data_IF_493645382170
#
_entry.id   IF_493645382170
#
_cell.length_a   1.000
_cell.length_b   1.000
_cell.length_c   1.000
_cell.angle_alpha   90.00
_cell.angle_beta   90.00
_cell.angle_gamma   90.00
#
_symmetry.space_group_name_H-M   'P 1'
#
loop_
_entity.id
_entity.type
_entity.pdbx_description
1 polymer ?
#
# COMPACT_ATOMS: atom_id res chain seq x y z
N UNK A 1 33.30 -3.89 1.03
CA UNK A 1 34.51 -3.29 0.55
C UNK A 1 34.30 -1.70 -0.30
N UNK A 2 32.63 -1.93 -1.17
CA UNK A 2 32.46 -1.03 -1.51
C UNK A 2 31.80 0.71 -0.36
N UNK A 3 31.23 0.04 0.00
CA UNK A 3 30.77 1.13 1.23
C UNK A 3 31.59 1.64 2.09
N UNK A 4 32.93 0.57 2.74
CA UNK A 4 33.72 1.45 3.08
C UNK A 4 34.64 2.33 3.00
N UNK A 5 35.20 1.92 1.73
CA UNK A 5 35.72 2.78 0.57
C UNK A 5 35.02 3.89 -0.16
N UNK A 6 33.65 4.01 -0.27
CA UNK A 6 33.10 5.48 -0.57
C UNK A 6 33.20 6.02 0.63
N UNK A 7 32.75 5.88 1.81
CA UNK A 7 32.70 6.59 3.08
C UNK A 7 33.57 7.30 3.66
N UNK A 8 35.34 6.96 3.15
CA UNK A 8 36.55 7.29 3.09
C UNK A 8 36.64 8.76 2.22
N UNK A 9 35.47 8.15 0.86
CA UNK A 9 36.27 9.77 0.11
C UNK A 9 34.77 11.26 0.71
N UNK A 10 35.52 11.98 0.45
CA UNK A 10 34.86 13.18 0.44
C UNK A 10 34.55 14.38 -0.88
N UNK A 11 33.30 14.50 -1.02
CA UNK A 11 33.10 15.33 -2.22
C UNK A 11 32.98 17.19 -1.79
N UNK A 12 33.69 18.09 -3.13
CA UNK A 12 34.13 19.35 -2.76
C UNK A 12 33.37 19.98 -1.95
N UNK A 13 31.91 19.57 -1.55
CA UNK A 13 31.13 20.08 -0.42
C UNK A 13 31.49 19.64 1.10
N UNK A 14 32.46 18.84 1.08
CA UNK A 14 32.99 18.49 2.62
C UNK A 14 32.50 17.19 3.01
N UNK A 15 31.10 16.49 2.24
CA UNK A 15 30.71 15.80 2.32
C UNK A 15 31.30 13.98 2.18
N UNK A 16 30.72 13.54 3.28
CA UNK A 16 31.52 11.62 3.03
C UNK A 16 30.61 11.39 2.11
N UNK A 17 31.55 9.87 1.47
CA UNK A 17 30.57 9.50 0.48
C UNK A 17 29.78 8.29 1.89
N UNK A 18 28.02 8.68 1.53
CA UNK A 18 27.38 7.26 1.72
C UNK A 18 26.71 6.93 0.62
N UNK A 19 26.45 5.26 1.37
CA UNK A 19 25.78 4.00 0.57
C UNK A 19 24.53 4.07 1.07
N UNK A 20 23.70 4.01 -0.02
CA UNK A 20 22.21 2.88 -0.34
C UNK A 20 22.09 1.94 -0.60
N UNK A 21 21.81 0.75 -0.17
CA UNK A 21 21.59 -0.89 0.07
C UNK A 21 20.36 -0.67 -0.46
N UNK A 22 19.75 -1.35 -1.76
CA UNK A 22 18.49 -1.96 -2.01
C UNK A 22 18.67 -3.81 -1.84
N UNK A 23 17.58 -4.04 -1.11
CA UNK A 23 17.19 -5.78 -1.16
C UNK A 23 16.40 -6.00 -1.05
N UNK A 24 15.52 -7.20 -1.55
CA UNK A 24 14.71 -7.71 -1.52
C UNK A 24 13.40 -7.70 -0.80
N UNK A 25 13.54 -8.21 0.37
CA UNK A 25 13.04 -8.09 2.02
C UNK A 25 13.51 -7.49 3.05
N UNK A 26 12.46 -7.08 3.83
CA UNK A 26 13.13 -6.60 5.38
C UNK A 26 14.10 -7.59 6.22
N UNK A 27 13.66 -8.75 6.24
CA UNK A 27 14.74 -9.57 6.62
C UNK A 27 16.10 -9.68 5.78
N UNK A 28 16.27 -9.41 4.80
CA UNK A 28 17.30 -9.18 4.13
C UNK A 28 18.20 -8.01 4.70
N UNK A 29 17.28 -7.00 4.64
CA UNK A 29 18.33 -5.39 5.03
C UNK A 29 18.79 -5.96 6.29
N UNK A 30 18.13 -6.42 7.65
CA UNK A 30 18.42 -6.91 8.70
C UNK A 30 19.85 -7.49 9.04
N UNK A 31 19.57 -8.76 8.15
CA UNK A 31 21.22 -9.64 7.92
C UNK A 31 22.51 -8.87 7.05
N UNK A 32 22.00 -8.12 6.34
CA UNK A 32 23.38 -6.88 5.50
C UNK A 32 23.82 -5.72 6.31
N UNK A 33 23.04 -4.99 6.91
CA UNK A 33 23.11 -4.03 7.98
C UNK A 33 23.97 -4.39 9.54
N UNK A 34 23.06 -5.93 9.89
CA UNK A 34 24.11 -6.72 10.99
C UNK A 34 25.22 -7.06 10.57
N UNK A 35 25.33 -7.76 9.00
CA UNK A 35 26.93 -7.92 8.65
C UNK A 35 28.20 -6.84 8.80
N UNK A 36 27.20 -5.68 8.23
CA UNK A 36 28.34 -4.52 8.05
C UNK A 36 28.63 -3.75 9.27
N UNK A 37 27.76 -3.92 10.47
CA UNK A 37 28.39 -3.53 11.52
C UNK A 37 28.62 -4.00 12.34
N UNK A 38 29.07 -5.64 11.88
CA UNK A 38 30.15 -6.54 12.69
C UNK A 38 31.41 -6.35 11.82
N UNK A 39 31.51 -6.02 10.69
CA UNK A 39 32.88 -5.95 9.48
C UNK A 39 33.09 -4.03 9.94
N UNK A 40 32.46 -3.40 11.08
CA UNK A 40 33.21 -2.24 11.35
C UNK A 40 32.75 -0.93 10.97
N UNK A 41 31.83 -1.35 9.78
CA UNK A 41 30.81 -0.28 9.14
C UNK A 41 29.57 0.19 9.56
N UNK A 42 29.55 1.02 9.45
CA UNK A 42 28.38 1.92 10.61
C UNK A 42 26.90 1.90 9.59
N UNK A 43 26.10 1.12 9.56
CA UNK A 43 24.77 0.91 8.91
C UNK A 43 23.46 0.70 9.98
N UNK A 44 22.42 1.71 8.92
CA UNK A 44 20.94 0.51 10.04
C UNK A 44 20.13 0.44 8.64
N UNK A 45 19.12 0.04 8.93
CA UNK A 45 18.05 -0.65 8.65
C UNK A 45 16.88 0.59 8.05
N UNK A 46 16.33 0.31 6.78
CA UNK A 46 15.50 1.87 6.49
C UNK A 46 14.31 0.58 6.11
N UNK A 47 13.30 0.52 6.60
CA UNK A 47 12.05 -0.36 5.64
C UNK A 47 10.02 0.36 6.51
N UNK A 48 9.30 0.38 5.57
CA UNK A 48 8.33 0.60 6.13
C UNK A 48 7.54 -0.27 7.02
N UNK A 49 8.22 -1.08 7.75
CA UNK A 49 7.59 -1.37 8.89
C UNK A 49 8.17 -1.26 10.48
N UNK A 50 8.90 -0.13 10.07
CA UNK A 50 9.51 0.80 11.33
C UNK A 50 8.91 2.15 11.60
N UNK A 51 8.25 2.36 13.05
CA UNK A 51 7.49 3.36 13.22
C UNK A 51 8.23 4.91 12.52
N UNK A 52 7.04 5.70 12.66
CA UNK A 52 7.25 6.72 11.93
C UNK A 52 8.76 7.36 12.78
N UNK A 53 8.48 7.48 14.16
CA UNK A 53 9.91 7.94 14.92
C UNK A 53 11.53 7.09 14.82
N UNK A 54 11.36 5.85 14.66
CA UNK A 54 12.56 5.51 14.21
C UNK A 54 13.33 5.81 12.61
N UNK A 55 12.52 5.58 11.99
CA UNK A 55 12.61 6.24 10.54
C UNK A 55 13.28 7.41 10.71
N UNK A 56 12.23 8.58 11.53
CA UNK A 56 13.23 9.98 11.66
C UNK A 56 13.98 10.20 12.16
N UNK A 57 14.90 9.13 12.77
CA UNK A 57 15.51 8.77 13.83
C UNK A 57 16.80 8.40 12.93
N UNK A 58 17.09 7.84 12.12
CA UNK A 58 17.68 7.14 10.66
C UNK A 58 17.60 8.17 9.79
N UNK A 59 16.96 8.98 9.60
CA UNK A 59 17.19 9.93 8.64
C UNK A 59 17.56 10.96 9.18
N UNK A 60 17.44 11.32 10.01
CA UNK A 60 18.35 12.34 11.08
C UNK A 60 20.12 11.83 10.93
N UNK A 61 20.28 10.77 11.76
CA UNK A 61 21.82 10.13 11.73
C UNK A 61 22.24 10.23 10.54
N UNK A 62 21.48 9.60 9.48
CA UNK A 62 22.36 9.29 8.21
C UNK A 62 22.44 10.84 7.49
N UNK A 63 21.78 12.30 8.15
CA UNK A 63 21.94 13.25 7.53
C UNK A 63 22.50 13.36 8.44
N UNK A 64 23.44 13.25 9.33
CA UNK A 64 24.63 14.03 10.12
C UNK A 64 25.69 13.23 9.50
N UNK A 65 25.68 12.08 8.48
CA UNK A 65 26.86 11.33 8.63
C UNK A 65 27.43 9.98 9.77
N UNK A 66 26.23 9.88 10.44
CA UNK A 66 26.94 8.77 11.38
C UNK A 66 26.66 7.20 10.90
N UNK A 67 26.00 7.38 10.06
CA UNK A 67 25.97 5.98 9.27
C UNK A 67 27.12 5.50 7.82
N UNK A 68 27.71 5.17 7.36
CA UNK A 68 27.89 4.93 6.35
C UNK A 68 27.48 4.34 5.19
N UNK A 69 26.35 3.93 5.27
CA UNK A 69 25.27 3.10 4.91
C UNK A 69 23.87 2.91 4.98
N UNK A 70 23.11 3.21 4.99
CA UNK A 70 21.28 2.27 4.85
C UNK A 70 20.98 1.37 3.96
N UNK A 71 20.56 0.22 4.41
CA UNK A 71 20.13 -0.25 4.02
C UNK A 71 18.51 -0.55 3.86
N UNK A 72 17.92 -0.61 2.53
CA UNK A 72 16.66 -0.79 2.30
C UNK A 72 16.10 -1.51 1.23
N UNK A 73 14.65 -1.59 1.44
CA UNK A 73 13.68 -2.13 0.79
C UNK A 73 13.35 -1.13 -0.42
N UNK A 74 12.17 -1.12 -1.90
CA UNK A 74 11.73 -0.31 -2.37
C UNK A 74 11.60 0.99 -0.98
N UNK A 75 10.77 1.18 -0.31
CA UNK A 75 10.45 1.68 1.11
C UNK A 75 10.92 2.94 0.95
N UNK A 76 12.20 3.24 0.22
CA UNK A 76 13.39 4.49 0.40
C UNK A 76 13.12 5.09 -0.94
N UNK A 77 12.44 4.32 -2.04
CA UNK A 77 12.30 5.09 -3.19
C UNK A 77 11.46 6.48 -3.71
N UNK A 78 10.52 6.62 -2.81
CA UNK A 78 9.64 7.89 -2.77
C UNK A 78 9.43 8.61 -1.47
N UNK A 79 9.46 9.68 -1.63
CA UNK A 79 8.73 10.67 -0.30
C UNK A 79 10.00 11.08 0.66
N UNK A 80 11.61 10.49 0.51
CA UNK A 80 12.46 10.36 1.72
C UNK A 80 13.19 10.98 1.06
N UNK A 81 14.27 12.21 1.73
CA UNK A 81 15.52 13.00 1.12
C UNK A 81 16.69 12.36 1.48
N UNK A 82 17.36 10.90 1.37
CA UNK A 82 18.15 10.49 1.97
C UNK A 82 19.04 10.91 0.54
N UNK A 83 20.22 11.28 0.27
CA UNK A 83 21.13 11.38 -0.76
C UNK A 83 22.12 10.94 -0.66
N UNK A 84 22.79 10.09 -1.48
CA UNK A 84 24.06 9.09 -1.23
C UNK A 84 24.81 9.61 -2.53
N UNK A 85 26.22 9.13 -2.11
CA UNK A 85 27.13 9.38 -3.37
C UNK A 85 26.95 8.06 -4.19
N UNK A 86 26.78 6.88 -3.35
CA UNK A 86 26.34 5.61 -4.07
C UNK A 86 25.21 4.95 -4.01
N UNK A 87 24.48 4.19 -5.00
CA UNK A 87 23.40 3.19 -4.60
C UNK A 87 24.12 1.70 -4.75
N UNK A 88 23.52 0.66 -4.20
CA UNK A 88 24.28 -0.42 -4.67
C UNK A 88 22.61 -1.34 -4.53
N UNK A 89 22.30 -1.96 -5.33
CA UNK A 89 21.74 -3.00 -6.27
C UNK A 89 22.05 -4.05 -5.66
N UNK A 90 21.46 -4.59 -4.22
CA UNK A 90 22.22 -6.07 -3.65
C UNK A 90 20.72 -7.26 -4.51
N UNK A 91 20.10 -7.43 -4.94
CA UNK A 91 18.98 -7.82 -5.50
C UNK A 91 18.26 -6.74 -6.71
N UNK A 92 17.73 -7.27 -7.70
CA UNK A 92 17.12 -6.53 -8.29
C UNK A 92 15.66 -7.18 -8.44
N UNK A 93 15.08 -7.94 -7.44
CA UNK A 93 13.87 -8.55 -6.71
C UNK A 93 13.12 -7.65 -5.80
N UNK A 94 12.03 -7.07 -5.81
CA UNK A 94 11.63 -6.10 -4.88
C UNK A 94 10.44 -6.81 -4.47
N UNK A 95 10.66 -7.76 -2.80
CA UNK A 95 9.09 -8.41 -3.01
C UNK A 95 9.02 -9.30 -4.03
N UNK A 96 7.96 -9.88 -4.22
CA UNK A 96 7.42 -10.90 -5.22
C UNK A 96 8.06 -10.30 -6.30
N UNK A 97 8.26 -9.24 -7.19
CA UNK A 97 8.43 -8.92 -8.65
C UNK A 97 9.57 -8.24 -8.64
N UNK A 98 10.05 -8.57 -10.60
CA UNK A 98 11.36 -7.77 -11.03
C UNK A 98 10.86 -6.60 -10.33
N UNK A 99 12.39 -5.70 -10.27
CA UNK A 99 12.34 -4.23 -10.28
C UNK A 99 11.39 -3.40 -11.73
N UNK A 100 10.56 -2.44 -11.57
CA UNK A 100 10.74 -1.55 -12.76
C UNK A 100 11.26 -0.59 -13.29
N UNK A 101 11.55 -0.73 -14.47
CA UNK A 101 12.20 0.83 -14.75
C UNK A 101 11.94 1.82 -14.17
N UNK A 102 10.62 2.27 -14.34
CA UNK A 102 10.27 3.21 -13.37
C UNK A 102 10.80 3.18 -11.75
N UNK A 103 10.85 2.36 -11.05
CA UNK A 103 11.36 2.00 -9.41
C UNK A 103 12.84 2.76 -9.88
N UNK A 104 13.77 1.84 -10.81
CA UNK A 104 15.02 1.71 -10.32
C UNK A 104 15.47 3.04 -10.68
N UNK A 105 14.81 4.34 -11.80
CA UNK A 105 15.87 5.36 -12.09
C UNK A 105 15.02 6.01 -10.80
N UNK A 106 13.78 6.15 -10.23
CA UNK A 106 13.70 6.57 -8.88
C UNK A 106 15.04 6.11 -7.98
N UNK A 107 14.84 4.87 -7.80
CA UNK A 107 16.09 4.66 -6.96
C UNK A 107 17.75 5.00 -7.13
N UNK A 108 17.92 4.66 -8.50
CA UNK A 108 19.08 5.53 -8.72
C UNK A 108 19.50 7.09 -8.94
N UNK A 109 18.36 7.70 -9.24
CA UNK A 109 18.15 9.14 -8.64
C UNK A 109 18.96 9.54 -7.58
N UNK A 110 18.59 8.97 -6.69
CA UNK A 110 19.56 9.08 -4.62
C UNK A 110 20.80 9.25 -5.23
N UNK A 111 21.83 8.19 -6.23
CA UNK A 111 23.34 8.57 -6.17
C UNK A 111 23.47 10.10 -6.77
N UNK A 112 24.59 10.80 -6.60
CA UNK A 112 24.85 11.62 -6.71
C UNK A 112 23.90 13.06 -6.64
N UNK A 113 23.47 13.37 -5.90
CA UNK A 113 22.43 14.63 -5.53
C UNK A 113 23.73 15.93 -5.95
N UNK A 114 22.71 17.05 -6.43
CA UNK A 114 23.48 18.06 -7.16
C UNK A 114 23.80 19.09 -5.95
N UNK A 115 24.61 18.99 -5.48
CA UNK A 115 25.12 20.38 -4.70
C UNK A 115 25.31 19.45 -3.02
N UNK A 116 25.82 18.49 -3.19
CA UNK A 116 26.22 17.33 -2.11
C UNK A 116 27.31 16.21 -2.36
N UNK A 117 27.16 15.80 -3.94
CA UNK A 117 28.28 14.93 -4.33
C UNK A 117 28.22 15.52 -5.12
N UNK A 118 29.77 15.49 -5.85
CA UNK A 118 30.38 15.35 -6.91
C UNK A 118 29.88 14.46 -8.45
N UNK A 119 29.94 12.91 -8.12
CA UNK A 119 29.16 11.96 -9.09
C UNK A 119 28.66 11.16 -8.38
N UNK A 120 27.58 10.25 -8.99
CA UNK A 120 26.82 9.09 -8.13
C UNK A 120 27.27 7.79 -9.28
N UNK A 121 27.25 6.94 -8.06
CA UNK A 121 27.96 5.59 -8.76
C UNK A 121 26.77 4.84 -8.25
N UNK A 122 26.66 3.99 -9.44
CA UNK A 122 25.35 2.73 -9.48
C UNK A 122 26.19 1.37 -9.09
N UNK A 123 25.80 0.37 -8.30
CA UNK A 123 26.45 -0.67 -8.77
C UNK A 123 24.99 -1.69 -8.74
N UNK A 124 24.69 -2.80 -9.60
CA UNK A 124 23.97 -3.97 -9.62
C UNK A 124 24.89 -5.42 -9.46
N UNK A 125 24.80 -5.78 -8.30
CA UNK A 125 25.03 -7.37 -7.82
C UNK A 125 24.12 -8.00 -8.60
N UNK A 126 24.26 -8.84 -9.58
CA UNK A 126 23.50 -9.54 -10.58
C UNK A 126 24.09 -11.12 -10.28
N UNK A 127 23.32 -11.84 -10.15
CA UNK A 127 23.42 -13.28 -10.06
C UNK A 127 22.95 -13.69 -11.57
N UNK A 128 23.50 -13.89 -12.44
CA UNK A 128 23.00 -14.71 -13.81
C UNK A 128 22.80 -15.61 -13.63
N UNK A 129 21.58 -16.71 -14.65
CA UNK A 129 20.75 -17.22 -14.71
C UNK A 129 19.74 -17.21 -13.51
N UNK A 130 20.10 -16.67 -12.92
CA UNK A 130 18.87 -16.50 -11.49
C UNK A 130 17.49 -16.23 -11.44
N UNK A 131 16.92 -17.08 -11.55
CA UNK A 131 15.21 -17.00 -11.80
C UNK A 131 14.88 -16.28 -10.09
N UNK A 132 14.34 -15.51 -9.94
CA UNK A 132 13.85 -15.38 -8.53
C UNK A 132 12.99 -16.15 -7.81
N UNK A 133 11.67 -16.59 -9.05
CA UNK A 133 10.60 -17.10 -8.69
C UNK A 133 10.30 -18.24 -9.55
N UNK A 134 9.98 -19.26 -9.35
CA UNK A 134 9.52 -20.96 -10.93
C UNK A 134 8.55 -19.72 -11.80
N UNK A 135 7.75 -18.78 -11.39
CA UNK A 135 6.83 -18.40 -12.27
C UNK A 135 7.48 -17.37 -12.75
N UNK A 136 8.83 -16.77 -13.30
CA UNK A 136 9.34 -15.66 -13.85
C UNK A 136 10.24 -15.78 -15.21
N UNK A 137 9.68 -15.68 -16.12
CA UNK A 137 10.06 -15.81 -17.81
C UNK A 137 11.48 -15.38 -17.54
N UNK A 138 11.64 -14.21 -16.69
CA UNK A 138 13.18 -13.33 -17.22
C UNK A 138 14.45 -13.86 -15.99
N UNK A 139 15.78 -13.58 -16.34
CA UNK A 139 16.48 -14.01 -15.47
C UNK A 139 16.86 -12.58 -15.22
N UNK A 140 18.22 -12.80 -13.43
CA UNK A 140 18.68 -11.12 -12.95
C UNK A 140 19.27 -10.94 -13.82
N UNK A 141 20.05 -11.30 -14.74
CA UNK A 141 20.86 -10.68 -16.00
C UNK A 141 20.27 -10.29 -16.87
N UNK A 142 18.94 -10.75 -17.31
CA UNK A 142 18.26 -10.01 -18.44
C UNK A 142 16.96 -8.80 -17.86
N UNK A 143 17.02 -9.25 -16.91
CA UNK A 143 16.37 -7.58 -16.25
C UNK A 143 17.37 -6.91 -15.77
N UNK A 144 18.67 -6.51 -15.85
CA UNK A 144 19.37 -5.95 -15.65
C UNK A 144 19.99 -5.31 -16.93
N UNK A 145 19.95 -6.02 -18.19
CA UNK A 145 20.05 -5.65 -19.16
C UNK A 145 18.95 -4.70 -19.60
N UNK A 146 17.75 -4.71 -19.27
CA UNK A 146 16.35 -4.22 -19.69
C UNK A 146 16.32 -2.44 -18.42
N UNK A 147 16.38 -2.66 -17.82
CA UNK A 147 16.56 -1.60 -16.42
C UNK A 147 17.74 -0.48 -17.06
N UNK A 148 19.34 -0.81 -17.49
CA UNK A 148 19.56 -0.65 -18.24
C UNK A 148 19.71 -0.22 -19.60
N UNK A 149 19.23 -0.45 -20.11
CA UNK A 149 18.03 0.30 -21.75
C UNK A 149 17.00 0.96 -21.35
N UNK A 150 16.62 1.66 -20.03
CA UNK A 150 16.01 2.34 -19.29
C UNK A 150 14.99 2.67 -20.41
N UNK A 151 14.61 1.63 -20.91
CA UNK A 151 12.67 1.92 -21.77
C UNK A 151 11.75 2.08 -20.40
N UNK A 152 11.10 3.20 -20.35
CA UNK A 152 10.08 3.29 -19.04
C UNK A 152 8.36 3.07 -19.61
N UNK A 153 7.80 2.20 -18.86
CA UNK A 153 6.47 1.24 -19.62
C UNK A 153 5.58 2.77 -19.76
N UNK A 154 4.79 2.36 -20.40
CA UNK A 154 3.98 3.50 -20.91
C UNK A 154 3.11 3.89 -19.84
N UNK A 155 2.40 5.09 -19.14
CA UNK A 155 1.52 4.99 -18.24
C UNK A 155 0.36 5.68 -18.77
N UNK A 156 -0.23 4.66 -18.49
CA UNK A 156 -2.13 5.11 -18.90
C UNK A 156 -2.70 5.33 -17.52
N UNK A 157 -2.70 6.68 -17.18
CA UNK A 157 -3.00 7.20 -15.78
C UNK A 157 -4.93 7.71 -15.91
N UNK A 158 -5.17 7.50 -17.08
CA UNK A 158 -6.70 8.15 -17.13
C UNK A 158 -7.98 6.05 -17.60
N UNK A 159 -7.35 5.40 -17.50
CA UNK A 159 -7.65 3.79 -17.99
C UNK A 159 -9.95 3.98 -18.00
N UNK A 160 -9.94 4.76 -17.34
CA UNK A 160 -11.94 4.51 -17.54
C UNK A 160 -12.32 5.88 -17.12
N UNK A 161 -13.68 5.70 -17.42
CA UNK A 161 -14.41 7.39 -16.84
C UNK A 161 -14.49 7.35 -15.37
N UNK A 162 -14.43 7.09 -14.94
CA UNK A 162 -14.50 6.82 -13.47
C UNK A 162 -13.31 7.49 -12.99
N UNK A 163 -11.85 7.69 -13.16
CA UNK A 163 -10.96 8.34 -12.99
C UNK A 163 -10.82 9.67 -13.80
N UNK A 164 -11.33 9.43 -14.68
CA UNK A 164 -11.37 10.48 -16.12
C UNK A 164 -12.14 11.58 -15.35
N UNK A 165 -13.46 11.73 -14.66
CA UNK A 165 -14.32 12.16 -13.81
C UNK A 165 -13.80 12.61 -12.21
N UNK A 166 -12.35 11.74 -11.93
CA UNK A 166 -12.12 12.33 -10.82
C UNK A 166 -11.30 13.25 -10.73
N UNK A 167 -10.24 13.58 -12.14
CA UNK A 167 -8.80 14.45 -12.29
C UNK A 167 -10.20 15.47 -12.96
N UNK A 168 -11.12 15.69 -13.85
CA UNK A 168 -11.56 16.59 -13.65
C UNK A 168 -12.69 17.68 -12.77
N UNK A 169 -13.02 16.99 -11.71
CA UNK A 169 -13.61 17.35 -10.96
C UNK A 169 -12.27 17.75 -10.03
N UNK A 170 -11.11 17.28 -9.90
CA UNK A 170 -10.09 18.11 -9.00
C UNK A 170 -9.45 19.44 -9.82
N UNK A 171 -9.72 19.18 -10.93
CA UNK A 171 -9.20 20.49 -11.74
C UNK A 171 -10.39 21.57 -11.50
N UNK A 172 -11.47 21.25 -11.59
CA UNK A 172 -13.16 22.11 -11.65
C UNK A 172 -12.69 22.45 -9.63
N UNK A 173 -12.49 22.11 -8.79
CA UNK A 173 -12.61 21.66 -7.57
C UNK A 173 -11.00 22.93 -6.89
N UNK A 174 -9.87 22.95 -7.31
CA UNK A 174 -8.77 23.68 -7.68
C UNK A 174 -9.33 24.75 -8.22
N UNK A 175 -9.91 25.34 -9.29
CA UNK A 175 -9.77 26.23 -10.24
C UNK A 175 -11.00 26.77 -9.53
N UNK A 176 -11.96 26.47 -8.21
CA UNK A 176 -12.93 26.88 -8.04
C UNK A 176 -14.33 27.23 -8.90
N UNK A 177 -14.45 27.83 -9.97
CA UNK A 177 -15.04 27.13 -11.45
C UNK A 177 -14.57 27.60 -12.52
N UNK A 178 -14.91 26.90 -13.54
CA UNK A 178 -14.15 26.64 -14.70
C UNK A 178 -15.31 26.78 -15.44
N UNK A 179 -14.94 27.52 -16.46
CA UNK A 179 -15.35 27.34 -18.26
C UNK A 179 -15.46 25.28 -18.73
N UNK A 180 -16.75 25.46 -18.70
CA UNK A 180 -16.94 23.77 -19.56
C UNK A 180 -15.68 23.60 -21.18
N UNK A 181 -15.91 24.88 -22.09
CA UNK A 181 -15.44 24.83 -22.53
C UNK A 181 -13.31 25.01 -22.47
N UNK A 182 -13.44 25.44 -21.62
CA UNK A 182 -11.60 25.68 -21.04
C UNK A 182 -11.59 24.20 -20.13
N UNK A 183 -12.48 23.71 -19.71
CA UNK A 183 -12.24 22.30 -18.86
C UNK A 183 -11.84 21.30 -19.81
N UNK A 184 -13.09 21.04 -20.94
CA UNK A 184 -12.54 20.71 -21.64
C UNK A 184 -11.36 20.76 -22.75
N UNK A 185 -11.10 21.63 -23.14
CA UNK A 185 -9.93 21.94 -24.09
C UNK A 185 -9.01 21.91 -23.18
N UNK A 186 -8.29 21.72 -21.55
CA UNK A 186 -7.24 21.50 -21.02
C UNK A 186 -7.10 20.22 -20.75
N UNK A 187 -8.46 19.13 -21.07
CA UNK A 187 -8.51 17.92 -20.45
C UNK A 187 -7.93 17.09 -21.41
N UNK A 188 -8.84 17.38 -22.53
CA UNK A 188 -7.93 16.93 -24.13
C UNK A 188 -6.78 17.21 -24.48
N UNK A 189 -5.93 18.26 -23.95
CA UNK A 189 -4.85 17.98 -23.88
C UNK A 189 -3.49 17.37 -23.57
N UNK A 190 -4.32 16.33 -22.02
CA UNK A 190 -3.70 15.40 -21.48
C UNK A 190 -3.11 14.31 -22.74
N UNK A 191 -2.07 13.76 -22.41
CA UNK A 191 -1.57 12.52 -23.18
C UNK A 191 -2.63 11.36 -23.18
N UNK A 192 -3.29 11.57 -22.52
CA UNK A 192 -3.60 9.61 -21.81
C UNK A 192 -5.42 10.29 -21.66
N UNK A 193 -5.64 11.24 -22.34
CA UNK A 193 -7.25 11.21 -22.36
C UNK A 193 -8.33 10.39 -23.00
N UNK A 194 -8.40 9.10 -22.30
CA UNK A 194 -9.10 8.18 -23.48
C UNK A 194 -10.45 7.81 -23.43
N UNK A 195 -11.40 8.62 -22.11
CA UNK A 195 -12.61 9.20 -22.29
C UNK A 195 -13.06 10.45 -22.85
N UNK A 196 -14.13 10.68 -23.48
CA UNK A 196 -14.33 12.19 -24.14
C UNK A 196 -14.74 13.07 -23.09
N UNK A 197 -14.16 14.43 -22.87
CA UNK A 197 -14.03 15.13 -21.74
C UNK A 197 -15.94 15.42 -21.43
N UNK A 198 -16.66 15.66 -22.25
CA UNK A 198 -18.05 15.97 -22.37
C UNK A 198 -18.26 14.41 -21.79
N UNK A 199 -18.16 13.44 -21.95
CA UNK A 199 -19.09 12.34 -20.59
C UNK A 199 -18.26 12.23 -19.42
N UNK A 200 -17.09 12.76 -19.53
CA UNK A 200 -16.75 12.89 -17.53
C UNK A 200 -17.68 13.99 -16.94
N UNK A 201 -17.71 14.76 -17.82
CA UNK A 201 -18.50 16.32 -16.99
C UNK A 201 -20.04 16.06 -17.21
N UNK A 202 -20.51 15.17 -17.94
CA UNK A 202 -21.87 14.80 -17.51
C UNK A 202 -22.33 13.75 -16.77
N UNK A 203 -21.28 12.87 -16.34
CA UNK A 203 -21.02 11.74 -15.56
C UNK A 203 -21.01 12.91 -13.53
N UNK A 204 -20.20 13.36 -13.66
CA UNK A 204 -20.11 14.85 -12.84
C UNK A 204 -21.30 15.53 -12.25
N UNK A 205 -22.19 15.69 -13.25
CA UNK A 205 -23.35 16.82 -13.21
C UNK A 205 -24.56 15.91 -12.57
N UNK A 206 -24.24 14.18 -12.94
CA UNK A 206 -25.53 13.14 -13.06
C UNK A 206 -25.23 13.20 -11.17
N UNK A 207 -24.03 12.75 -11.60
CA UNK A 207 -23.32 12.44 -9.76
C UNK A 207 -23.57 13.53 -8.58
N UNK A 208 -24.05 14.86 -9.32
CA UNK A 208 -24.24 15.84 -8.28
C UNK A 208 -22.58 16.06 -7.93
N UNK A 209 -21.83 16.35 -8.32
CA UNK A 209 -20.07 16.48 -7.72
C UNK A 209 -20.18 18.03 -8.62
N UNK A 210 -20.44 18.45 -9.57
CA UNK A 210 -20.81 19.96 -10.26
C UNK A 210 -21.83 20.41 -10.78
N UNK A 211 -22.22 21.59 -10.61
CA UNK A 211 -23.47 22.29 -11.58
C UNK A 211 -22.66 23.32 -12.11
N UNK A 212 -23.79 23.38 -13.39
CA UNK A 212 -23.37 23.99 -14.48
C UNK A 212 -24.65 25.12 -14.46
N UNK A 213 -23.60 26.52 -14.48
CA UNK A 213 -24.56 27.71 -14.47
C UNK A 213 -23.88 28.77 -15.11
N UNK A 214 -24.42 29.50 -16.15
CA UNK A 214 -24.00 30.40 -17.03
C UNK A 214 -22.77 29.39 -18.25
N UNK A 215 -22.55 28.31 -18.15
CA UNK A 215 -21.72 27.92 -19.05
C UNK A 215 -20.06 27.53 -18.32
N UNK A 216 -20.16 27.27 -17.08
CA UNK A 216 -19.28 27.35 -15.77
C UNK A 216 -19.71 26.06 -14.96
N UNK A 217 -18.68 25.47 -15.05
CA UNK A 217 -18.67 24.16 -14.24
C UNK A 217 -18.39 24.79 -12.82
N UNK A 218 -19.23 24.53 -11.42
CA UNK A 218 -18.85 24.66 -10.32
C UNK A 218 -19.14 23.60 -9.44
N UNK A 219 -18.38 23.42 -8.67
CA UNK A 219 -18.14 22.53 -7.89
C UNK A 219 -19.19 22.27 -6.44
N UNK A 220 -19.87 21.33 -6.38
CA UNK A 220 -20.35 21.44 -5.46
C UNK A 220 -20.14 21.18 -3.54
N UNK A 221 -20.69 21.35 -2.77
CA UNK A 221 -20.22 20.76 -1.04
C UNK A 221 -19.53 20.03 -1.67
N UNK A 222 -19.97 18.36 -1.75
CA UNK A 222 -20.22 17.17 -2.11
C UNK A 222 -19.07 16.83 -3.07
N UNK A 223 -19.14 17.77 -4.42
CA UNK A 223 -18.00 17.24 -5.27
C UNK A 223 -16.35 17.97 -4.60
N UNK A 224 -16.67 19.22 -3.64
CA UNK A 224 -15.09 19.36 -2.76
C UNK A 224 -15.30 18.55 -2.05
N UNK A 225 -16.12 18.00 -1.02
CA UNK A 225 -15.29 16.86 -0.09
C UNK A 225 -15.13 15.76 -0.59
N UNK A 226 -15.49 15.42 -1.85
CA UNK A 226 -14.92 13.70 -2.74
C UNK A 226 -13.80 14.35 -3.33
N UNK A 227 -13.48 15.34 -3.77
CA UNK A 227 -12.20 15.48 -4.18
C UNK A 227 -11.03 15.94 -2.97
N UNK A 228 -11.44 16.57 -2.27
CA UNK A 228 -10.09 16.14 -0.95
C UNK A 228 -10.04 15.57 -0.46
N UNK A 229 -10.54 14.43 -0.76
CA UNK A 229 -10.43 12.96 0.38
C UNK A 229 -10.34 12.03 -0.69
N UNK A 230 -9.71 12.66 -2.55
CA UNK A 230 -8.74 11.56 -3.24
C UNK A 230 -9.89 10.38 -3.53
N UNK A 231 -11.64 10.77 -3.39
CA UNK A 231 -12.23 9.71 -3.48
C UNK A 231 -13.10 9.76 -4.94
N UNK A 232 -13.36 9.02 -6.00
CA UNK A 232 -14.02 9.25 -6.53
C UNK A 232 -15.07 9.61 -6.66
N UNK A 233 -15.97 10.03 -8.07
CA UNK A 233 -17.14 10.53 -7.52
C UNK A 233 -18.20 9.47 -7.11
N UNK A 234 -18.23 8.00 -7.44
CA UNK A 234 -18.60 6.91 -6.96
C UNK A 234 -18.58 6.48 -5.79
N UNK A 235 -17.64 6.65 -5.10
CA UNK A 235 -17.21 6.39 -3.73
C UNK A 235 -17.64 7.69 -3.03
N UNK A 236 -17.71 9.10 -3.55
CA UNK A 236 -18.28 9.84 -2.93
C UNK A 236 -19.95 9.47 -2.33
N UNK A 237 -20.65 9.50 -3.20
CA UNK A 237 -22.07 9.01 -3.67
C UNK A 237 -21.94 7.66 -2.46
N UNK A 238 -21.45 6.84 -2.74
CA UNK A 238 -21.67 5.35 -1.95
C UNK A 238 -21.26 5.96 -0.31
N UNK A 239 -20.34 6.50 -0.21
CA UNK A 239 -19.80 7.23 1.79
C UNK A 239 -21.24 7.77 1.88
N UNK A 240 -22.01 9.34 1.07
CA UNK A 240 -22.72 9.80 1.46
C UNK A 240 -24.69 8.68 1.66
N UNK A 241 -24.29 8.02 1.02
CA UNK A 241 -25.59 6.89 1.45
C UNK A 241 -25.48 6.20 2.52
N UNK A 242 -24.05 5.97 2.23
CA UNK A 242 -23.88 4.54 3.39
C UNK A 242 -23.79 5.08 5.30
N UNK A 243 -23.49 6.53 4.70
CA UNK A 243 -23.43 7.06 5.87
C UNK A 243 -24.64 7.31 7.10
N UNK A 244 -25.58 7.29 6.52
CA UNK A 244 -27.14 7.15 6.53
C UNK A 244 -27.62 5.71 7.86
N UNK A 245 -26.32 4.72 7.41
CA UNK A 245 -27.57 3.50 7.84
C UNK A 245 -25.94 2.48 8.08
N UNK A 246 -24.80 2.96 8.08
CA UNK A 246 -23.42 2.18 8.78
C UNK A 246 -22.67 3.10 9.45
N UNK A 247 -22.03 2.40 10.23
CA UNK A 247 -21.05 2.80 11.04
C UNK A 247 -19.92 3.74 10.58
N UNK A 248 -19.47 4.95 10.95
CA UNK A 248 -17.76 5.38 10.02
C UNK A 248 -16.80 4.74 9.82
N UNK A 249 -16.26 3.71 10.43
CA UNK A 249 -15.14 2.62 10.84
C UNK A 249 -15.65 1.85 9.92
N UNK A 250 -16.98 1.39 9.44
CA UNK A 250 -17.17 0.38 8.30
C UNK A 250 -17.39 1.18 7.48
N UNK A 251 -17.58 2.00 7.29
CA UNK A 251 -17.79 2.78 5.47
C UNK A 251 -16.06 3.12 5.61
N UNK A 252 -14.82 3.88 6.21
CA UNK A 252 -14.08 3.48 5.65
C UNK A 252 -13.25 2.08 5.66
N UNK A 253 -13.52 1.25 6.10
CA UNK A 253 -12.79 -0.23 6.13
C UNK A 253 -13.43 -0.44 4.57
N UNK A 254 -14.90 -0.37 4.05
CA UNK A 254 -15.25 -0.81 2.86
C UNK A 254 -14.33 0.08 2.04
N UNK A 255 -14.04 1.54 1.80
CA UNK A 255 -13.67 1.72 0.52
C UNK A 255 -12.29 1.27 0.32
N UNK A 256 -11.68 0.70 1.55
CA UNK A 256 -10.24 -0.02 1.02
C UNK A 256 -9.82 -1.38 1.92
N UNK A 257 -10.25 -2.22 1.82
CA UNK A 257 -10.78 -3.54 2.35
C UNK A 257 -9.11 -4.16 2.79
N UNK A 258 -8.81 -4.63 4.24
CA UNK A 258 -7.65 -5.18 3.94
C UNK A 258 -7.76 -7.15 3.69
N UNK A 259 -7.05 -7.02 2.23
CA UNK A 259 -6.66 -8.30 1.63
C UNK A 259 -5.70 -8.86 1.53
N UNK A 260 -4.73 -8.41 1.88
CA UNK A 260 -3.05 -8.98 2.54
C UNK A 260 -3.35 -10.09 3.32
N UNK A 261 -3.96 -10.77 3.81
CA UNK A 261 -4.16 -11.76 4.73
C UNK A 261 -3.69 -13.48 4.00
N UNK A 262 -3.31 -14.02 4.47
CA UNK A 262 -2.56 -15.37 3.65
C UNK A 262 -2.69 -16.55 5.36
N UNK A 263 -3.03 -17.44 4.39
CA UNK A 263 -2.84 -18.99 5.21
C UNK A 263 -1.64 -18.98 5.58
N UNK A 264 -1.69 -19.87 7.29
CA UNK A 264 -0.28 -20.17 8.03
C UNK A 264 0.13 -21.64 6.71
N UNK A 265 1.12 -21.84 6.90
CA UNK A 265 1.88 -23.18 6.11
C UNK A 265 1.32 -24.01 6.44
N UNK A 266 0.32 -24.71 7.83
CA UNK A 266 -0.25 -25.31 8.34
C UNK A 266 -1.18 -25.77 7.78
N UNK A 267 -2.51 -24.46 7.68
CA UNK A 267 -3.18 -25.02 7.25
C UNK A 267 -3.02 -25.08 4.96
N UNK A 268 -2.75 -24.20 5.06
CA UNK A 268 -2.13 -24.54 3.44
C UNK A 268 -2.07 -26.36 3.15
N UNK A 269 -0.81 -26.76 3.96
CA UNK A 269 -0.35 -28.48 3.60
C UNK A 269 -1.66 -29.07 3.80
N UNK A 270 -2.14 -28.96 5.02
CA UNK A 270 -3.33 -29.43 5.31
C UNK A 270 -4.43 -29.29 4.16
N UNK A 271 -5.10 -28.38 3.56
CA UNK A 271 -6.09 -28.38 2.57
C UNK A 271 -5.06 -29.07 1.33
N UNK A 272 -4.13 -28.50 0.85
CA UNK A 272 -3.46 -29.21 -0.19
C UNK A 272 -3.59 -30.74 -0.32
N UNK A 273 -3.15 -31.42 1.05
CA UNK A 273 -3.04 -32.33 0.95
C UNK A 273 -4.62 -33.44 0.78
N UNK A 274 -5.83 -32.57 1.57
CA UNK A 274 -7.18 -33.07 1.80
C UNK A 274 -7.68 -32.89 0.41
N UNK A 275 -7.94 -32.27 -0.87
CA UNK A 275 -8.26 -31.94 -1.37
C UNK A 275 -7.30 -32.35 -2.99
N UNK A 276 -6.12 -32.56 -2.80
CA UNK A 276 -4.84 -32.56 -3.53
C UNK A 276 -4.62 -32.01 -4.98
N UNK A 277 -4.86 -30.57 -4.35
CA UNK A 277 -4.82 -29.67 -5.43
C UNK A 277 -3.89 -28.02 -5.02
N UNK A 278 -3.24 -27.73 -5.73
CA UNK A 278 -2.55 -25.93 -5.21
C UNK A 278 -3.93 -25.24 -4.69
N UNK A 279 -4.13 -24.75 -3.65
CA UNK A 279 -4.93 -23.66 -3.33
C UNK A 279 -4.33 -22.49 -2.74
N UNK A 280 -4.98 -21.40 -3.39
CA UNK A 280 -4.86 -20.15 -3.16
C UNK A 280 -4.40 -19.75 -2.08
N UNK A 281 -3.15 -18.93 -1.89
CA UNK A 281 -2.51 -18.82 -0.56
C UNK A 281 -3.14 -17.50 0.11
N UNK A 282 -4.21 -17.03 -0.56
CA UNK A 282 -4.86 -15.67 0.25
C UNK A 282 -5.78 -16.35 1.11
N UNK A 283 -6.58 -15.29 2.07
CA UNK A 283 -7.45 -15.72 2.91
C UNK A 283 -9.08 -15.84 2.16
N UNK A 284 -8.56 -14.43 1.53
CA UNK A 284 -10.42 -13.79 0.62
C UNK A 284 -9.88 -14.01 -0.66
N UNK A 285 -9.32 -15.00 -1.17
CA UNK A 285 -9.72 -15.74 -2.91
C UNK A 285 -10.84 -15.85 -2.66
N UNK A 286 -11.97 -16.66 -2.54
CA UNK A 286 -12.85 -17.55 -3.11
C UNK A 286 -12.55 -18.90 -2.51
N UNK A 287 -11.32 -19.15 -1.85
CA UNK A 287 -10.90 -20.60 -1.29
C UNK A 287 -12.23 -20.91 0.06
N UNK A 288 -12.48 -20.61 0.65
CA UNK A 288 -13.88 -21.19 1.50
C UNK A 288 -14.86 -21.72 0.61
N UNK A 289 -15.40 -20.53 -0.64
CA UNK A 289 -16.45 -21.67 -1.00
C UNK A 289 -15.97 -22.80 -1.92
N UNK A 290 -14.53 -22.89 -2.47
CA UNK A 290 -14.26 -23.53 -3.01
C UNK A 290 -14.27 -24.89 -2.22
N UNK A 291 -13.87 -25.24 -1.07
CA UNK A 291 -13.89 -25.92 -0.37
C UNK A 291 -15.08 -26.34 0.38
N UNK A 292 -16.28 -25.32 0.50
CA UNK A 292 -17.26 -25.89 0.63
C UNK A 292 -18.18 -26.75 0.16
N UNK A 293 -18.28 -26.41 -1.80
CA UNK A 293 -18.63 -26.99 -2.67
C UNK A 293 -17.65 -28.15 -3.44
N UNK A 294 -16.69 -28.49 -3.28
CA UNK A 294 -15.28 -29.65 -3.37
C UNK A 294 -15.44 -30.25 -2.24
N UNK A 295 -15.97 -30.38 -1.00
CA UNK A 295 -16.47 -30.89 0.25
C UNK A 295 -17.45 -31.47 0.47
N UNK A 296 -18.62 -31.09 -0.58
CA UNK A 296 -19.11 -31.87 -0.60
C UNK A 296 -19.75 -32.94 -2.58
N UNK A 297 -19.26 -32.38 -3.09
CA UNK A 297 -19.49 -33.37 -4.07
C UNK A 297 -18.22 -34.13 -4.40
N UNK A 298 -16.77 -34.42 -3.80
CA UNK A 298 -15.82 -34.98 -3.72
C UNK A 298 -15.52 -35.80 -2.46
N UNK A 299 -16.21 -35.37 -1.33
CA UNK A 299 -15.95 -36.16 0.04
C UNK A 299 -14.66 -35.73 0.88
N UNK A 300 -13.81 -34.56 0.01
CA UNK A 300 -12.79 -33.51 0.78
C UNK A 300 -12.69 -32.95 1.80
N UNK A 301 -14.01 -32.87 2.42
CA UNK A 301 -14.34 -32.14 3.73
C UNK A 301 -14.08 -33.41 4.55
N UNK A 302 -14.27 -34.58 4.61
CA UNK A 302 -14.16 -35.67 5.23
C UNK A 302 -12.72 -36.14 5.17
N UNK A 303 -12.08 -35.57 4.60
CA UNK A 303 -10.12 -35.58 5.11
C UNK A 303 -9.51 -34.66 5.70
N UNK A 304 -10.65 -33.32 6.29
CA UNK A 304 -10.18 -32.13 7.37
C UNK A 304 -10.34 -32.86 8.69
N UNK A 305 -8.58 -32.58 9.30
CA UNK A 305 -8.71 -32.51 10.47
C UNK A 305 -9.70 -31.98 11.32
N UNK A 306 -10.14 -32.89 13.05
CA UNK A 306 -10.86 -32.23 13.66
C UNK A 306 -10.36 -30.64 13.91
N UNK A 307 -9.47 -30.35 13.96
CA UNK A 307 -8.66 -29.32 14.48
C UNK A 307 -9.02 -28.29 13.08
N UNK A 308 -8.74 -28.62 11.91
CA UNK A 308 -9.32 -27.67 10.36
C UNK A 308 -10.73 -27.41 10.86
N UNK A 309 -11.85 -28.31 11.31
CA UNK A 309 -13.31 -27.92 11.42
C UNK A 309 -13.28 -27.14 12.66
N UNK A 310 -12.35 -26.67 13.53
CA UNK A 310 -12.63 -26.27 14.65
C UNK A 310 -11.95 -24.31 14.63
N UNK A 311 -11.01 -24.79 13.47
CA UNK A 311 -10.27 -23.48 12.89
C UNK A 311 -11.81 -22.92 12.03
N UNK A 312 -12.06 -23.53 11.35
CA UNK A 312 -12.91 -22.68 10.38
C UNK A 312 -14.60 -22.66 11.15
N UNK A 313 -14.63 -23.19 12.36
CA UNK A 313 -16.25 -22.45 13.13
C UNK A 313 -15.36 -20.65 13.70
N UNK A 314 -14.60 -20.83 13.91
CA UNK A 314 -13.75 -19.61 14.89
C UNK A 314 -13.58 -18.51 13.56
N UNK A 315 -13.05 -18.65 12.46
CA UNK A 315 -13.39 -17.80 11.42
C UNK A 315 -14.84 -17.73 10.93
N UNK A 316 -15.81 -18.14 10.56
CA UNK A 316 -17.18 -18.17 10.73
C UNK A 316 -17.52 -17.37 12.09
N UNK A 317 -17.04 -17.71 13.21
CA UNK A 317 -17.78 -16.74 14.08
C UNK A 317 -17.43 -15.62 14.44
N UNK A 318 -16.06 -15.38 14.04
CA UNK A 318 -15.17 -14.10 14.13
C UNK A 318 -15.25 -13.21 12.52
N UNK A 319 -15.09 -13.84 11.70
CA UNK A 319 -15.41 -12.58 10.25
C UNK A 319 -16.40 -13.44 9.47
N UNK A 320 -17.26 -14.28 9.36
CA UNK A 320 -18.05 -14.50 8.46
C UNK A 320 -20.01 -14.35 9.12
N UNK A 321 -20.02 -13.23 9.64
CA UNK A 321 -21.39 -13.40 10.63
C UNK A 321 -22.27 -13.01 9.73
N UNK A 322 -22.01 -12.14 8.54
CA UNK A 322 -23.20 -11.63 7.62
C UNK A 322 -24.13 -12.71 7.35
N UNK A 323 -24.78 -12.56 7.41
CA UNK A 323 -26.21 -13.92 6.68
C UNK A 323 -26.94 -13.26 5.29
N UNK A 324 -26.41 -12.42 4.17
CA UNK A 324 -26.19 -12.58 3.02
C UNK A 324 -26.02 -13.35 2.50
N UNK A 325 -27.28 -13.81 1.13
CA UNK A 325 -27.47 -14.45 0.32
C UNK A 325 -26.30 -15.07 -0.67
N UNK A 326 -25.24 -13.93 -0.94
CA UNK A 326 -24.18 -13.56 -1.77
C UNK A 326 -22.66 -14.23 -0.49
N UNK A 327 -23.24 -14.36 0.54
CA UNK A 327 -21.89 -14.29 1.31
C UNK A 327 -21.24 -15.68 1.32
N UNK A 328 -19.67 -15.57 1.13
CA UNK A 328 -18.91 -14.61 1.39
C UNK A 328 -17.78 -13.36 0.18
N UNK A 329 -18.85 -13.82 -0.42
CA UNK A 329 -18.35 -12.62 -1.85
C UNK A 329 -19.64 -11.24 -1.81
N UNK A 330 -20.22 -10.91 -1.04
CA UNK A 330 -20.93 -9.66 -0.64
C UNK A 330 -20.21 -9.09 -0.17
N UNK A 331 -18.96 -9.06 0.24
CA UNK A 331 -18.04 -8.09 0.70
C UNK A 331 -17.92 -7.82 2.28
N UNK A 332 -19.05 -8.10 3.06
CA UNK A 332 -19.08 -8.22 4.50
C UNK A 332 -17.95 -8.79 5.08
N UNK A 333 -17.51 -9.98 4.79
CA UNK A 333 -16.58 -10.60 5.66
C UNK A 333 -15.05 -9.82 5.76
N UNK A 334 -14.70 -9.06 4.46
CA UNK A 334 -13.28 -8.17 4.66
C UNK A 334 -13.82 -6.93 5.20
N UNK A 335 -14.75 -6.34 5.46
CA UNK A 335 -15.91 -5.50 6.77
C UNK A 335 -15.07 -5.84 7.43
N UNK A 336 -15.75 -6.74 8.00
CA UNK A 336 -15.79 -7.38 9.60
C UNK A 336 -14.26 -7.80 9.86
N UNK A 337 -13.49 -8.30 9.18
CA UNK A 337 -11.71 -8.65 9.73
C UNK A 337 -11.24 -7.32 9.71
N UNK A 338 -11.47 -6.19 8.16
CA UNK A 338 -10.60 -5.07 8.83
C UNK A 338 -11.01 -4.33 9.66
N UNK A 339 -12.52 -4.26 10.52
CA UNK A 339 -13.05 -3.54 11.27
C UNK A 339 -12.34 -4.38 12.50
N UNK A 340 -12.21 -5.71 13.08
CA UNK A 340 -11.82 -6.31 13.98
C UNK A 340 -10.36 -5.59 14.19
N UNK A 341 -9.42 -5.84 13.17
CA UNK A 341 -7.85 -5.00 13.09
C UNK A 341 -7.40 -4.17 13.62
N UNK A 342 -8.61 -2.87 13.52
CA UNK A 342 -9.05 -1.37 14.00
C UNK A 342 -9.12 -1.45 15.21
N UNK A 343 -10.48 -2.56 15.73
CA UNK A 343 -10.32 -2.61 16.91
C UNK A 343 -9.62 -3.38 18.14
N UNK A 344 -8.57 -3.96 17.14
CA UNK A 344 -7.55 -4.19 18.57
C UNK A 344 -6.41 -3.65 18.72
N UNK A 345 -6.62 -2.42 17.49
CA UNK A 345 -5.67 -1.53 17.35
C UNK A 345 -6.23 -0.18 18.39
N UNK A 346 -6.84 -0.10 18.46
CA UNK A 346 -7.81 0.64 19.51
C UNK A 346 -7.86 0.13 20.71
N UNK A 347 -7.95 -0.78 21.18
CA UNK A 347 -7.48 -1.64 22.10
C UNK A 347 -6.27 -1.55 22.65
N UNK A 348 -5.08 -1.07 22.13
CA UNK A 348 -4.03 -0.17 22.19
C UNK A 348 -2.61 -1.53 21.31
N UNK A 349 -3.50 -2.69 20.94
CA UNK A 349 -2.43 -3.70 20.50
C UNK A 349 -2.00 -3.20 19.02
N UNK A 350 -0.52 -3.05 19.28
CA UNK A 350 0.25 -2.77 17.82
C UNK A 350 0.09 -4.04 16.81
N UNK A 351 1.25 -3.57 15.60
CA UNK A 351 0.66 -4.30 14.61
C UNK A 351 1.49 -5.83 14.75
N UNK A 352 2.23 -5.61 15.11
CA UNK A 352 3.12 -6.93 15.11
C UNK A 352 2.32 -7.99 16.49
N UNK A 353 1.71 -7.19 17.45
CA UNK A 353 0.72 -8.08 18.40
C UNK A 353 -0.17 -8.46 17.71
N UNK A 354 -1.11 -7.67 17.03
CA UNK A 354 -2.36 -8.16 15.95
C UNK A 354 -2.15 -9.22 14.98
N UNK A 355 -1.14 -9.50 14.12
CA UNK A 355 0.02 -10.06 13.18
C UNK A 355 -0.20 -11.64 13.69
N UNK A 356 0.66 -11.60 15.60
CA UNK A 356 1.00 -13.03 16.21
C UNK A 356 -0.16 -13.07 16.51
N UNK A 357 -1.60 -12.84 17.05
CA UNK A 357 -2.59 -13.08 17.52
C UNK A 357 -3.00 -13.80 16.42
N UNK A 358 -3.26 -13.12 15.43
CA UNK A 358 -4.29 -13.49 13.76
C UNK A 358 -3.31 -14.86 13.61
N UNK A 359 -2.23 -15.15 13.70
CA UNK A 359 -1.66 -16.30 13.33
C UNK A 359 -1.72 -17.56 14.81
N UNK A 360 -1.74 -16.88 15.74
CA UNK A 360 -1.77 -17.97 17.10
C UNK A 360 -3.32 -18.60 17.00
N UNK A 361 -4.44 -17.33 16.87
CA UNK A 361 -5.74 -18.02 17.01
C UNK A 361 -6.45 -18.46 16.22
N UNK A 362 -5.90 -17.44 14.83
CA UNK A 362 -6.61 -17.93 13.25
C UNK A 362 -5.67 -18.64 12.54
N UNK A 363 -4.47 -18.98 12.83
CA UNK A 363 -3.42 -19.41 11.38
C UNK A 363 -3.41 -18.54 10.72
N UNK A 364 -3.88 -17.22 11.01
CA UNK A 364 -3.75 -16.24 9.43
C UNK A 364 -2.49 -15.55 9.30
N UNK A 365 -1.91 -15.51 8.23
CA UNK A 365 -0.37 -14.47 8.39
C UNK A 365 -0.84 -13.11 7.89
N UNK A 366 -0.16 -12.50 8.21
CA UNK A 366 -0.15 -10.65 7.76
C UNK A 366 0.84 -10.11 8.32
N UNK A 367 1.49 -9.32 7.18
CA UNK A 367 2.49 -8.41 7.40
C UNK A 367 2.62 -7.11 8.40
N UNK A 368 3.43 -7.47 9.38
CA UNK A 368 2.61 -5.94 9.97
C UNK A 368 2.94 -4.62 9.45
N UNK A 369 4.15 -4.26 8.26
CA UNK A 369 4.13 -3.43 7.57
C UNK A 369 3.08 -2.97 6.36
N UNK A 370 2.29 -4.08 6.37
CA UNK A 370 1.21 -4.16 5.33
C UNK A 370 -0.15 -3.34 6.39
N UNK A 371 -0.11 -4.39 7.13
CA UNK A 371 -1.12 -3.58 8.40
C UNK A 371 -0.70 -2.23 8.82
N UNK A 372 0.53 -1.57 9.12
CA UNK A 372 0.45 -0.29 8.69
C UNK A 372 -0.08 0.85 7.51
N UNK A 373 0.59 0.44 7.05
CA UNK A 373 -0.01 0.74 5.77
C UNK A 373 -1.00 1.08 5.48
N UNK A 374 -1.76 0.04 5.65
CA UNK A 374 -3.76 0.18 5.88
C UNK A 374 -4.04 0.55 6.56
N UNK A 375 -4.01 0.88 7.88
CA UNK A 375 -4.25 1.81 8.86
C UNK A 375 -4.15 3.11 8.28
N UNK A 376 -2.84 3.47 8.09
CA UNK A 376 -3.09 4.94 7.88
C UNK A 376 -4.09 5.15 6.55
N UNK A 377 -4.33 4.64 5.73
CA UNK A 377 -5.37 4.28 4.63
C UNK A 377 -6.72 4.66 5.50
N UNK A 378 -7.11 4.36 6.68
CA UNK A 378 -8.11 4.16 7.25
C UNK A 378 -8.58 5.09 7.91
N UNK A 379 -6.69 5.55 8.51
CA UNK A 379 -7.27 6.86 8.69
C UNK A 379 -7.90 8.33 8.00
N UNK A 380 -6.95 8.25 6.84
CA UNK A 380 -7.55 8.89 5.39
C UNK A 380 -8.99 8.61 5.05
N UNK A 381 -9.77 7.18 5.03
CA UNK A 381 -10.71 7.02 4.97
C UNK A 381 -11.70 7.90 5.86
N UNK A 382 -11.86 7.43 7.16
CA UNK A 382 -12.41 8.20 8.11
C UNK A 382 -12.36 9.64 8.22
N UNK A 383 -11.57 10.21 7.74
CA UNK A 383 -11.30 11.77 7.48
C UNK A 383 -12.27 12.20 6.29
N UNK A 384 -12.26 11.22 5.23
CA UNK A 384 -13.03 11.54 4.13
C UNK A 384 -14.83 11.30 4.77
N UNK A 385 -14.94 10.50 5.26
CA UNK A 385 -16.44 9.69 5.62
C UNK A 385 -16.64 11.02 6.23
N UNK A 386 -15.85 11.52 7.51
CA UNK A 386 -16.55 12.80 7.94
C UNK A 386 -16.60 14.03 7.23
N UNK A 387 -15.89 14.59 6.41
CA UNK A 387 -15.72 15.50 5.14
C UNK A 387 -17.45 15.37 4.49
N UNK A 388 -17.60 14.32 4.16
CA UNK A 388 -18.63 14.30 3.20
C UNK A 388 -20.50 14.07 4.31
N UNK A 389 -19.95 13.40 5.89
CA UNK A 389 -20.90 13.42 6.45
C UNK A 389 -21.10 14.70 6.41
N UNK A 390 -20.45 15.92 6.92
CA UNK A 390 -20.62 17.16 7.21
C UNK A 390 -21.58 18.04 6.19
N UNK A 391 -21.21 17.47 4.94
CA UNK A 391 -22.26 18.01 3.75
C UNK A 391 -23.34 17.28 4.21
N UNK A 392 -23.11 16.27 4.05
CA UNK A 392 -24.95 15.48 4.61
C UNK A 392 -25.45 16.61 6.12
N UNK A 393 -25.12 17.25 6.84
CA UNK A 393 -25.80 18.06 8.07
C UNK A 393 -25.15 17.50 9.17
N UNK A 394 -24.74 15.92 9.19
CA UNK A 394 -24.71 14.64 10.42
C UNK A 394 -23.28 15.56 11.14
N UNK A 395 -22.97 16.39 11.89
CA UNK A 395 -21.87 17.25 12.23
C UNK A 395 -21.67 16.31 13.80
N UNK A 396 -22.90 15.67 14.25
CA UNK A 396 -22.61 15.01 15.23
C UNK A 396 -21.50 13.74 15.58
N UNK A 397 -21.28 13.34 14.36
CA UNK A 397 -20.35 12.54 14.16
C UNK A 397 -18.96 12.80 13.99
N UNK A 398 -18.55 13.74 14.01
CA UNK A 398 -17.50 14.70 13.99
C UNK A 398 -16.27 14.27 14.89
N UNK A 399 -16.71 14.00 16.48
CA UNK A 399 -15.99 14.06 17.48
C UNK A 399 -15.91 12.88 17.76
N UNK A 400 -16.90 11.85 17.38
CA UNK A 400 -16.94 10.46 17.45
C UNK A 400 -15.32 9.84 16.59
N UNK A 401 -15.68 10.22 15.37
CA UNK A 401 -14.12 9.75 14.57
C UNK A 401 -13.01 10.52 15.07
N UNK A 402 -12.69 11.19 15.40
CA UNK A 402 -11.85 12.28 15.80
C UNK A 402 -11.29 11.28 16.91
N UNK A 403 -12.07 10.76 18.13
CA UNK A 403 -11.72 9.77 19.13
C UNK A 403 -11.04 8.60 18.23
N UNK A 404 -11.83 7.99 17.46
CA UNK A 404 -11.15 6.91 16.91
C UNK A 404 -9.88 7.00 16.08
N UNK A 405 -9.69 8.26 15.21
CA UNK A 405 -8.52 8.53 14.48
C UNK A 405 -7.90 8.20 15.56
N UNK A 406 -7.67 9.00 16.60
CA UNK A 406 -6.76 9.36 17.75
C UNK A 406 -6.12 8.27 18.26
N UNK A 407 -7.63 7.19 18.78
CA UNK A 407 -6.82 6.00 18.77
C UNK A 407 -6.33 4.95 17.93
N UNK A 408 -6.58 5.08 16.80
CA UNK A 408 -5.78 4.42 15.61
C UNK A 408 -4.24 4.88 15.61
N UNK A 409 -3.62 6.10 15.90
CA UNK A 409 -2.99 6.73 15.53
C UNK A 409 -1.68 6.81 16.80
N UNK A 410 -2.65 6.63 18.05
CA UNK A 410 -2.09 6.93 19.62
C UNK A 410 -0.48 5.91 19.18
N UNK A 411 0.74 6.34 19.56
CA UNK A 411 2.14 6.24 19.59
C UNK A 411 2.10 4.93 20.42
N UNK A 412 3.04 3.93 19.93
CA UNK A 412 3.11 2.55 21.08
C UNK A 412 4.09 2.88 22.50
N UNK A 413 3.37 3.01 23.69
CA UNK A 413 3.91 3.50 24.53
C UNK A 413 5.27 2.40 24.24
N UNK A 414 6.00 2.86 24.95
CA UNK A 414 7.25 1.28 24.83
C UNK A 414 7.05 0.86 26.00
N UNK A 415 6.50 -0.57 25.22
CA UNK A 415 7.00 -1.59 26.52
C UNK A 415 9.02 -2.37 25.83
N UNK A 416 9.45 -2.14 26.64
CA UNK A 416 11.14 -2.11 26.64
C UNK A 416 10.88 -3.72 26.55
#
# INVERSE_FOLDING_TARGET
RLVSSEFRTTSSAGKKGQSIVFTFSRRRCHRISDWLNEHGVSSAVYHGGLSYYERRKIEDSYTKQRYACVVTTAALGAGVDLPASQVIFESLAMGAKWLSTADFEQMLGRAGRLGKHDRGKVYLVVQPERKYHGGQDLTEDEVASDLLRGEIEEVEPFANKERSAEQILATICAAGNMELRTTAKHYSQLLSASVPPSDALKHLVKKRMIRVQEGKAIPTDLGKATSMSFLTPNQGIEVLKKSERMEPLEIAVMLDPFENVYFSKKVQKEINSAFRTHMPTRFFSGVFLDISDVGNERGGASRLSRWMFELFGRWTREFFKCKCPDAPECGHPKIEFGTWIVEKRKEGMNPSEITRKLLKEYELWVYPGDMLSWLDTVIHNLQAVQRISKVAGKTDLESAIEDQIARIEKPLEGRD
#
